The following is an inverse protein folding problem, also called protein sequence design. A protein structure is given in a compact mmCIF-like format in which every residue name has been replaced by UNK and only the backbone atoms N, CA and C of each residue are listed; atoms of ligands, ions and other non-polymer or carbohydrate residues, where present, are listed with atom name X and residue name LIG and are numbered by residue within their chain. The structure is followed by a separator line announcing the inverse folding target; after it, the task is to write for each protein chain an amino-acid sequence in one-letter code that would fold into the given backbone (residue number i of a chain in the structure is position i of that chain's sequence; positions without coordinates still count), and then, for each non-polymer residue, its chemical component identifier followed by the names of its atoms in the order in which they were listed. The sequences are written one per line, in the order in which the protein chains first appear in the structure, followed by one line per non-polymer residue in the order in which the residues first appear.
data_IF_277348980346
#
_entry.id   IF_277348980346
#
_cell.length_a   1.000
_cell.length_b   1.000
_cell.length_c   1.000
_cell.angle_alpha   90.00
_cell.angle_beta   90.00
_cell.angle_gamma   90.00
#
_symmetry.space_group_name_H-M   'P 1'
#
loop_
_entity.id
_entity.type
_entity.pdbx_description
1 polymer ?
#
# COMPACT_ATOMS: atom_id res chain seq x y z
N UNK A 1 19.92 20.86 -14.72
CA UNK A 1 20.61 20.01 -13.40
C UNK A 1 19.98 18.96 -12.95
N UNK A 2 20.72 18.29 -12.76
CA UNK A 2 20.45 16.94 -11.83
C UNK A 2 19.75 16.77 -10.64
N UNK A 3 19.86 18.03 -10.03
CA UNK A 3 19.61 18.20 -8.75
C UNK A 3 18.01 18.86 -8.62
N UNK A 4 17.32 18.89 -10.29
CA UNK A 4 15.53 19.11 -10.28
C UNK A 4 14.95 18.14 -11.02
N UNK A 5 15.80 17.10 -11.03
CA UNK A 5 15.26 15.86 -11.77
C UNK A 5 15.06 15.10 -10.37
N UNK A 6 13.79 14.34 -10.59
CA UNK A 6 13.29 12.84 -9.85
C UNK A 6 14.42 11.51 -9.74
N UNK A 7 14.24 11.12 -9.14
CA UNK A 7 15.31 10.07 -8.92
C UNK A 7 15.23 9.11 -10.54
N UNK A 8 13.83 8.82 -10.90
CA UNK A 8 13.39 7.73 -11.86
C UNK A 8 14.00 8.69 -13.14
N UNK A 9 14.29 9.62 -13.49
CA UNK A 9 14.59 10.86 -14.08
C UNK A 9 15.52 10.89 -14.39
N UNK A 10 16.62 11.32 -13.49
CA UNK A 10 18.00 11.27 -13.42
C UNK A 10 18.40 9.85 -13.48
N UNK A 11 17.44 8.51 -13.20
CA UNK A 11 17.82 7.31 -13.82
C UNK A 11 18.02 7.05 -15.55
N UNK A 12 17.17 7.85 -15.82
CA UNK A 12 16.23 8.07 -17.59
C UNK A 12 15.22 7.02 -17.56
N UNK A 13 14.75 6.53 -15.83
CA UNK A 13 13.68 5.96 -16.46
C UNK A 13 12.61 6.50 -16.32
N UNK A 14 11.27 5.90 -16.44
CA UNK A 14 9.81 6.23 -15.86
C UNK A 14 9.70 5.91 -14.36
N UNK A 15 8.65 6.63 -13.68
CA UNK A 15 8.53 6.53 -12.21
C UNK A 15 7.59 4.64 -12.15
N UNK A 16 7.85 4.17 -12.09
CA UNK A 16 7.17 2.86 -11.59
C UNK A 16 6.55 2.67 -10.13
N UNK A 17 5.18 2.49 -10.05
CA UNK A 17 4.95 2.42 -8.74
C UNK A 17 4.35 1.12 -8.39
N UNK A 18 5.78 1.08 -7.24
CA UNK A 18 6.11 -0.33 -6.80
C UNK A 18 5.88 0.19 -5.13
N UNK A 19 5.14 -0.45 -4.54
CA UNK A 19 5.36 -0.89 -2.76
C UNK A 19 6.27 -0.85 -2.36
N UNK A 20 6.78 -0.61 -1.37
CA UNK A 20 8.24 -0.62 -0.26
C UNK A 20 7.18 -1.72 1.18
N UNK A 21 8.42 -2.83 1.21
CA UNK A 21 7.66 -3.69 2.44
C UNK A 21 9.00 -2.69 3.52
N UNK A 22 8.55 -2.59 4.97
CA UNK A 22 9.45 -2.30 5.84
C UNK A 22 9.77 -3.63 7.25
N UNK A 23 10.22 -4.48 7.32
CA UNK A 23 10.50 -5.38 7.54
C UNK A 23 10.09 -4.83 9.46
N UNK A 24 11.34 -4.25 9.91
CA UNK A 24 10.82 -3.56 11.55
C UNK A 24 9.49 -3.11 11.71
N UNK A 25 9.14 -2.53 11.01
CA UNK A 25 7.31 -1.70 11.02
C UNK A 25 6.36 -3.10 11.04
N UNK A 26 7.04 -4.35 9.98
CA UNK A 26 5.70 -4.90 9.33
C UNK A 26 5.02 -4.28 8.55
N UNK A 27 5.06 -3.72 7.80
CA UNK A 27 4.50 -2.45 7.30
C UNK A 27 4.76 -2.37 5.41
N UNK A 28 3.59 -1.82 4.71
CA UNK A 28 3.81 -1.75 3.50
C UNK A 28 3.70 -0.37 3.00
N UNK A 29 4.31 0.63 2.26
CA UNK A 29 4.26 1.77 2.18
C UNK A 29 4.03 2.31 0.72
N UNK A 30 3.41 3.21 0.63
CA UNK A 30 3.55 3.26 -1.06
C UNK A 30 3.05 4.92 -1.59
N UNK A 31 3.48 5.42 -2.15
CA UNK A 31 2.95 7.03 -2.40
C UNK A 31 3.66 7.68 -3.67
N UNK A 32 2.68 7.84 -4.31
CA UNK A 32 2.81 7.90 -5.84
C UNK A 32 3.19 9.57 -6.02
N UNK A 33 3.38 10.37 -5.22
CA UNK A 33 4.59 11.79 -5.83
C UNK A 33 5.56 11.99 -4.33
N UNK A 34 6.78 12.43 -4.89
CA UNK A 34 7.88 12.93 -3.71
C UNK A 34 7.47 14.16 -3.58
N UNK A 35 6.67 14.19 -2.00
CA UNK A 35 6.36 15.52 -1.36
C UNK A 35 6.49 15.24 -0.47
N UNK A 36 6.76 16.21 0.74
CA UNK A 36 6.00 16.55 2.17
C UNK A 36 4.59 15.31 2.66
N UNK A 37 4.64 14.47 3.19
CA UNK A 37 3.63 13.99 3.58
C UNK A 37 3.60 14.02 4.84
N UNK A 38 1.61 14.29 4.80
CA UNK A 38 0.95 14.03 6.06
C UNK A 38 0.05 12.59 6.30
N UNK A 39 0.33 11.86 7.39
CA UNK A 39 0.17 10.99 7.84
C UNK A 39 -1.42 11.05 8.20
N UNK A 40 -2.51 10.66 7.85
CA UNK A 40 -3.71 10.03 8.93
C UNK A 40 -4.21 8.81 9.04
N UNK A 41 -3.90 8.54 10.72
CA UNK A 41 -4.34 6.97 10.63
C UNK A 41 -5.65 6.45 11.23
N UNK A 42 -6.12 5.81 10.16
CA UNK A 42 -7.32 5.20 10.15
C UNK A 42 -8.04 4.08 11.05
N UNK A 43 -6.84 3.25 11.11
CA UNK A 43 -7.39 2.20 11.90
C UNK A 43 -5.34 1.70 12.51
N UNK A 44 -5.57 0.08 12.92
CA UNK A 44 -4.71 -0.43 13.70
C UNK A 44 -3.89 -1.01 12.23
N UNK A 45 -4.51 -1.11 10.88
CA UNK A 45 -3.91 -1.29 9.66
C UNK A 45 -3.66 -0.54 8.42
N UNK A 46 -4.35 0.79 8.63
CA UNK A 46 -4.02 1.77 7.37
C UNK A 46 -4.04 3.15 7.97
N UNK A 47 -3.46 3.35 7.42
CA UNK A 47 -2.79 4.79 7.55
C UNK A 47 -2.69 5.76 5.93
N UNK A 48 -3.77 6.89 5.97
CA UNK A 48 -3.40 7.40 4.63
C UNK A 48 -2.41 8.27 4.53
N UNK A 49 -2.27 8.58 3.39
CA UNK A 49 -1.08 9.63 3.20
C UNK A 49 -1.48 10.57 2.21
N UNK A 50 -1.20 11.85 2.66
CA UNK A 50 -1.71 12.99 1.38
C UNK A 50 -0.85 13.76 1.74
N UNK A 51 -0.90 14.77 0.37
CA UNK A 51 0.50 15.66 0.14
C UNK A 51 0.08 16.76 1.36
N UNK A 52 1.09 17.75 1.34
CA UNK A 52 1.27 18.75 2.37
C UNK A 52 -0.30 19.89 2.75
N UNK A 53 -0.92 19.53 1.76
CA UNK A 53 -2.37 20.57 1.74
C UNK A 53 -3.37 19.67 2.23
N UNK A 54 -2.77 18.50 2.38
CA UNK A 54 -4.36 17.75 2.94
C UNK A 54 -5.26 17.75 2.06
N UNK A 55 -5.17 17.81 0.82
CA UNK A 55 -6.21 18.03 0.38
C UNK A 55 -5.75 16.38 -1.17
N UNK A 56 -4.86 16.15 -1.34
CA UNK A 56 -5.25 15.34 -2.15
C UNK A 56 -4.54 13.69 -1.38
N UNK A 57 -5.05 12.45 -1.26
CA UNK A 57 -4.24 11.21 -0.97
C UNK A 57 -3.32 10.45 -2.03
N UNK A 58 -2.33 10.62 -1.98
CA UNK A 58 -0.91 9.82 -2.41
C UNK A 58 -0.60 9.11 -2.07
N UNK A 59 -0.68 8.18 -1.42
CA UNK A 59 -0.47 6.88 -0.53
C UNK A 59 -1.25 6.32 0.15
N UNK A 60 -0.81 5.42 0.98
CA UNK A 60 -0.94 4.62 2.09
C UNK A 60 -0.26 3.87 2.55
N UNK A 61 -0.37 3.25 3.94
CA UNK A 61 0.52 2.47 4.92
C UNK A 61 0.06 1.36 5.27
N UNK A 62 0.38 0.04 5.12
CA UNK A 62 -0.56 -0.86 5.71
C UNK A 62 0.04 -1.75 6.59
N UNK A 63 -0.08 -2.27 7.27
CA UNK A 63 0.31 -2.77 8.66
C UNK A 63 -0.15 -3.96 9.13
N UNK A 64 0.76 -5.13 9.64
CA UNK A 64 0.19 -6.39 9.76
C UNK A 64 0.78 -7.61 8.60
N UNK A 65 1.41 -6.79 7.74
CA UNK A 65 1.56 -7.43 6.26
C UNK A 65 1.67 -9.42 6.38
N UNK A 66 2.43 -9.52 7.70
CA UNK A 66 2.92 -10.67 7.66
C UNK A 66 1.86 -11.83 7.99
N UNK A 67 0.63 -11.13 9.01
CA UNK A 67 -0.19 -11.76 9.19
C UNK A 67 -1.59 -12.10 7.72
N UNK A 68 -1.52 -11.03 7.20
CA UNK A 68 -2.18 -11.25 5.71
C UNK A 68 -1.68 -12.01 4.74
N UNK A 69 -0.24 -11.98 4.78
CA UNK A 69 0.89 -12.39 3.58
C UNK A 69 0.08 -14.07 3.99
N UNK A 70 0.25 -14.52 5.18
CA UNK A 70 -0.06 -15.89 5.26
C UNK A 70 -0.96 -16.67 5.31
N UNK A 71 -2.30 -15.46 5.12
CA UNK A 71 -3.91 -15.46 4.81
C UNK A 71 -3.80 -15.63 3.21
N UNK A 72 -3.15 -14.84 2.88
CA UNK A 72 -3.17 -14.94 1.27
C UNK A 72 -2.81 -15.62 0.23
N UNK A 73 -1.79 -16.75 1.10
CA UNK A 73 -1.02 -18.11 0.55
C UNK A 73 -2.03 -19.39 1.14
N UNK A 74 -3.00 -19.07 1.51
CA UNK A 74 -3.80 -20.02 1.81
C UNK A 74 -4.95 -20.65 1.01
N UNK A 75 -5.25 -18.94 0.07
CA UNK A 75 -6.31 -19.03 -1.24
C UNK A 75 -5.75 -18.57 -2.05
N UNK A 76 -4.40 -18.24 -2.68
CA UNK A 76 -3.85 -17.50 -3.09
C UNK A 76 -2.36 -18.17 -3.83
N UNK A 77 -2.39 -18.65 -4.96
CA UNK A 77 -0.81 -19.61 -5.09
C UNK A 77 -0.07 -18.39 -5.44
N UNK A 78 0.91 -18.21 -4.27
CA UNK A 78 1.76 -17.65 -4.47
C UNK A 78 3.32 -17.90 -4.13
N UNK A 79 3.56 -19.30 -3.85
CA UNK A 79 4.89 -19.94 -4.35
C UNK A 79 6.01 -19.57 -5.23
N UNK A 80 5.29 -19.06 -6.33
CA UNK A 80 5.97 -19.13 -7.78
C UNK A 80 5.87 -17.47 -8.19
N UNK A 81 5.20 -16.45 -6.65
CA UNK A 81 4.99 -15.21 -7.55
C UNK A 81 6.43 -14.35 -7.45
N UNK A 82 6.12 -13.76 -8.29
CA UNK A 82 7.52 -12.40 -8.52
C UNK A 82 7.16 -11.39 -7.63
N UNK A 83 5.77 -11.15 -7.54
CA UNK A 83 5.30 -9.69 -7.13
C UNK A 83 3.76 -10.31 -6.38
N UNK A 84 3.47 -9.18 -5.44
CA UNK A 84 2.46 -9.43 -4.64
C UNK A 84 1.20 -8.11 -5.26
N UNK A 85 0.17 -7.92 -5.86
CA UNK A 85 -0.73 -7.00 -6.11
C UNK A 85 -1.41 -6.45 -4.89
N UNK A 86 -0.78 -4.72 -4.55
CA UNK A 86 -1.51 -4.60 -3.15
C UNK A 86 -3.08 -4.54 -3.15
N UNK A 87 -3.71 -4.36 -3.84
CA UNK A 87 -4.94 -4.63 -4.08
C UNK A 87 -5.74 -5.89 -3.63
N UNK A 88 -4.56 -7.05 -3.49
CA UNK A 88 -4.96 -8.31 -3.58
C UNK A 88 -4.79 -7.97 -1.62
N UNK A 89 -4.02 -7.64 -1.12
CA UNK A 89 -3.63 -7.14 0.26
C UNK A 89 -4.60 -6.62 1.11
N UNK A 90 -5.23 -5.71 0.22
CA UNK A 90 -6.19 -4.56 0.72
C UNK A 90 -7.32 -5.11 0.90
N UNK A 91 -7.60 -6.23 0.00
CA UNK A 91 -9.47 -7.09 0.17
C UNK A 91 -9.19 -8.29 1.28
N UNK A 92 -7.67 -8.59 1.65
CA UNK A 92 -7.74 -9.54 2.48
C UNK A 92 -7.70 -9.06 4.16
N UNK A 93 -7.29 -7.49 4.01
CA UNK A 93 -7.40 -7.19 5.22
C UNK A 93 -8.99 -6.92 5.34
N UNK A 94 -9.34 -5.84 4.40
CA UNK A 94 -11.38 -5.99 3.73
C UNK A 94 -11.94 -7.03 4.88
N UNK A 95 -11.16 -8.30 4.29
CA UNK A 95 -12.05 -9.39 4.62
C UNK A 95 -11.55 -9.70 5.64
N UNK A 96 -10.88 -9.72 6.45
CA UNK A 96 -10.30 -9.70 7.92
C UNK A 96 -11.08 -8.85 8.50
N UNK A 97 -11.33 -7.90 8.43
CA UNK A 97 -12.40 -6.86 9.40
C UNK A 97 -14.02 -7.38 9.19
N UNK A 98 -14.35 -7.82 8.08
CA UNK A 98 -15.60 -8.29 7.88
C UNK A 98 -16.54 -7.04 8.66
N UNK A 99 -17.76 -7.67 9.66
CA UNK A 99 -18.26 -6.79 9.92
C UNK A 99 -18.18 -5.21 10.36
N UNK A 100 -16.72 -5.48 11.20
CA UNK A 100 -15.91 -3.94 11.65
C UNK A 100 -15.91 -2.95 10.57
N UNK A 101 -16.00 -3.55 9.28
CA UNK A 101 -15.68 -2.21 8.10
C UNK A 101 -17.08 -2.04 8.11
N UNK A 102 -18.00 -2.58 8.16
CA UNK A 102 -19.58 -1.83 7.75
C UNK A 102 -19.76 -1.04 8.40
N UNK A 103 -19.26 -1.33 10.16
CA UNK A 103 -19.84 -0.19 11.19
C UNK A 103 -19.46 0.79 11.06
N UNK A 104 -18.15 1.39 10.31
CA UNK A 104 -17.86 2.98 10.51
C UNK A 104 -17.76 3.08 8.86
N UNK A 105 -18.46 4.30 8.49
CA UNK A 105 -18.23 5.05 7.31
C UNK A 105 -17.06 5.56 6.81
N UNK A 106 -16.03 5.98 7.83
CA UNK A 106 -14.95 6.95 7.69
C UNK A 106 -13.89 5.60 7.11
N UNK A 107 -14.21 4.48 8.03
CA UNK A 107 -13.27 3.37 7.72
C UNK A 107 -12.95 2.58 6.31
N UNK A 108 -14.85 2.57 6.23
CA UNK A 108 -15.18 1.98 4.70
C UNK A 108 -14.71 2.94 3.68
N UNK A 109 -14.63 4.26 3.71
CA UNK A 109 -14.53 5.48 2.40
C UNK A 109 -13.07 5.04 2.57
N UNK A 110 -12.36 4.91 3.46
CA UNK A 110 -10.25 5.37 3.26
C UNK A 110 -10.42 3.68 2.81
N UNK A 111 -10.84 2.57 2.88
CA UNK A 111 -10.01 1.35 2.54
C UNK A 111 -10.76 1.03 1.06
N UNK A 112 -11.90 1.64 0.38
CA UNK A 112 -12.02 2.36 -0.72
C UNK A 112 -11.31 3.02 -1.92
N UNK A 113 -10.93 4.03 -0.83
CA UNK A 113 -10.18 4.94 -1.93
C UNK A 113 -8.57 4.40 -1.88
N UNK A 114 -8.11 3.69 -0.83
CA UNK A 114 -6.37 3.11 -1.59
C UNK A 114 -7.21 2.13 -2.27
N UNK A 115 -7.69 1.14 -1.71
CA UNK A 115 -8.66 -0.12 -3.18
C UNK A 115 -8.35 0.58 -4.69
N UNK A 116 -8.95 1.43 -4.80
CA UNK A 116 -9.00 2.40 -6.26
C UNK A 116 -7.77 2.78 -6.62
N UNK A 117 -6.74 3.20 -5.83
CA UNK A 117 -4.97 3.33 -5.87
C UNK A 117 -4.51 2.90 -6.43
N UNK A 118 -4.65 1.64 -5.50
CA UNK A 118 -3.59 0.18 -5.63
C UNK A 118 -4.34 -0.21 -7.34
N UNK A 119 -5.66 -0.27 -7.36
CA UNK A 119 -5.80 -0.47 -8.53
C UNK A 119 -5.33 0.10 -9.90
N UNK A 120 -5.79 1.75 -10.08
CA UNK A 120 -5.72 1.96 -10.83
C UNK A 120 -4.27 2.55 -11.42
N UNK A 121 -3.79 2.33 -10.54
CA UNK A 121 -1.67 2.32 -10.59
C UNK A 121 -1.02 1.80 -10.78
N UNK A 122 -1.83 -0.20 -10.66
CA UNK A 122 -1.28 -1.44 -10.40
C UNK A 122 -0.12 -1.18 -9.60
N UNK A 123 0.10 -0.88 -8.48
CA UNK A 123 0.29 -1.53 -7.53
C UNK A 123 1.19 -2.66 -6.91
N UNK A 124 2.65 -2.94 -7.16
CA UNK A 124 2.92 -4.34 -6.83
C UNK A 124 3.96 -4.28 -5.56
N UNK A 125 3.89 -5.04 -4.79
CA UNK A 125 5.26 -5.20 -4.17
C UNK A 125 6.49 -6.40 -4.54
N UNK A 126 7.30 -6.16 -5.04
CA UNK A 126 8.03 -7.07 -5.52
C UNK A 126 8.83 -7.51 -4.48
N UNK A 127 9.47 -7.08 -3.54
CA UNK A 127 10.56 -7.60 -2.21
C UNK A 127 9.50 -7.64 -1.14
N UNK A 128 9.27 -8.97 -0.88
CA UNK A 128 8.64 -9.11 0.13
C UNK A 128 8.69 -10.39 1.03
N UNK A 129 8.93 -11.17 1.68
CA UNK A 129 9.46 -12.30 2.89
C UNK A 129 8.63 -13.40 2.01
N UNK A 130 9.21 -14.33 1.21
CA UNK A 130 8.43 -15.30 0.94
C UNK A 130 8.36 -16.83 2.05
N UNK A 131 9.95 -16.32 3.24
CA UNK A 131 10.03 -17.70 3.95
C UNK A 131 9.61 -16.97 4.94
N UNK A 132 9.00 -17.61 5.66
CA UNK A 132 8.64 -16.97 7.38
C UNK A 132 9.73 -17.07 8.50
#
# INVERSE_FOLDING_TARGET
MVENLTYDEWLGGEYTPNAAYFSDADCVEYVNEDTVCVYKRIDEFLTLIYDETKMRLIGFKLKGFRYFFERMKGHLQLNNADFIWISALIEEICRDLGEELATSKERRQAYQAVRKIAEKEQVKLLDFPLAA
#
